data_IF_657518497010
#
_entry.id   IF_657518497010
#
_cell.length_a   1.000
_cell.length_b   1.000
_cell.length_c   1.000
_cell.angle_alpha   90.00
_cell.angle_beta   90.00
_cell.angle_gamma   90.00
#
_symmetry.space_group_name_H-M   'P 1'
#
loop_
_entity.id
_entity.type
_entity.pdbx_description
1 polymer ?
#
# COMPACT_ATOMS: atom_id res chain seq x y z
N UNK A 1 21.09 -0.07 9.80
CA UNK A 1 20.21 -0.75 9.28
C UNK A 1 18.99 -0.04 8.48
N UNK A 2 18.79 0.35 7.39
CA UNK A 2 17.64 0.84 6.90
C UNK A 2 16.49 0.03 6.91
N UNK A 3 15.37 1.00 7.04
CA UNK A 3 13.81 0.31 7.01
C UNK A 3 12.99 1.16 6.37
N UNK A 4 11.53 0.74 6.27
CA UNK A 4 10.71 2.26 6.31
C UNK A 4 10.16 2.44 7.70
N UNK A 5 10.16 3.34 8.33
CA UNK A 5 10.03 3.55 9.54
C UNK A 5 8.17 4.82 9.39
N UNK A 6 7.52 4.90 8.01
CA UNK A 6 6.13 5.21 8.10
C UNK A 6 6.03 5.47 6.63
N UNK A 7 4.83 4.79 6.53
CA UNK A 7 4.29 5.08 5.31
C UNK A 7 3.08 5.57 4.86
N UNK A 8 2.64 6.62 4.54
CA UNK A 8 1.17 7.43 4.16
C UNK A 8 0.60 6.86 2.42
N UNK A 9 -0.59 6.29 2.71
CA UNK A 9 -1.62 6.12 1.96
C UNK A 9 -2.36 7.53 1.74
N UNK A 10 -2.48 7.94 0.43
CA UNK A 10 -3.66 9.27 -0.42
C UNK A 10 -4.44 8.47 -1.03
N UNK A 11 -5.77 8.12 -1.59
CA UNK A 11 -6.13 7.78 -2.51
C UNK A 11 -5.31 6.58 -3.42
N UNK A 12 -4.84 5.61 -2.43
CA UNK A 12 -3.95 4.67 -3.10
C UNK A 12 -5.13 3.22 -3.05
N UNK A 13 -5.66 2.80 -4.44
CA UNK A 13 -6.36 1.68 -4.07
C UNK A 13 -7.49 1.54 -3.23
N UNK A 14 -8.03 0.58 -2.42
CA UNK A 14 -8.96 0.69 -1.20
C UNK A 14 -8.84 1.92 -0.08
N UNK A 15 -7.50 2.26 -0.09
CA UNK A 15 -7.34 3.35 0.87
C UNK A 15 -7.98 4.72 0.59
N UNK A 16 -8.80 5.65 1.44
CA UNK A 16 -8.75 7.05 1.23
C UNK A 16 -7.69 7.25 1.76
N UNK A 17 -7.57 7.52 3.08
CA UNK A 17 -6.43 7.75 3.64
C UNK A 17 -5.81 6.38 4.58
N UNK A 18 -4.44 5.96 4.85
CA UNK A 18 -4.16 4.72 5.59
C UNK A 18 -2.60 5.37 6.38
N UNK A 19 -2.47 5.29 7.74
CA UNK A 19 -1.00 5.41 7.72
C UNK A 19 -0.67 4.31 8.98
N UNK A 20 0.71 3.89 8.40
CA UNK A 20 1.15 2.92 9.03
C UNK A 20 2.82 3.39 9.41
N UNK A 21 3.07 2.59 10.85
CA UNK A 21 4.55 2.97 11.31
C UNK A 21 4.80 1.62 11.47
N UNK A 22 5.76 1.26 11.56
CA UNK A 22 6.69 -0.20 11.27
C UNK A 22 7.71 -0.34 12.12
N UNK A 23 7.65 -1.76 12.41
CA UNK A 23 8.70 -1.67 13.64
C UNK A 23 9.97 -2.26 12.24
N UNK A 24 11.36 -2.01 13.43
CA UNK A 24 12.42 -1.90 12.81
C UNK A 24 13.08 -3.30 12.26
N UNK A 25 12.38 -4.80 13.00
CA UNK A 25 12.63 -5.67 13.16
C UNK A 25 11.30 -6.40 12.00
N UNK A 26 9.99 -7.26 13.01
CA UNK A 26 9.17 -8.09 11.91
C UNK A 26 7.84 -7.08 12.21
N UNK A 27 7.08 -6.91 10.95
CA UNK A 27 5.90 -6.67 10.44
C UNK A 27 4.72 -7.33 10.39
N UNK A 28 4.10 -7.49 10.96
CA UNK A 28 2.68 -8.71 10.51
C UNK A 28 1.53 -7.69 10.12
N UNK A 29 0.86 -8.39 9.24
CA UNK A 29 -0.08 -7.59 8.77
C UNK A 29 -1.00 -8.20 8.63
N UNK A 30 -2.33 -8.81 9.10
CA UNK A 30 -3.72 -9.46 9.39
C UNK A 30 -4.84 -8.72 9.06
N UNK A 31 -5.98 -9.24 8.97
CA UNK A 31 -7.37 -8.97 8.17
C UNK A 31 -7.43 -9.66 7.71
N UNK A 32 -8.84 -9.12 7.70
CA UNK A 32 -9.78 -10.03 6.59
C UNK A 32 -9.82 -10.37 4.51
N UNK A 33 -9.93 -11.35 4.18
CA UNK A 33 -9.92 -11.11 2.96
C UNK A 33 -10.32 -9.83 2.41
N UNK A 34 -9.79 -8.83 1.26
CA UNK A 34 -9.98 -7.53 0.52
C UNK A 34 -9.84 -6.76 1.30
N UNK A 35 -9.40 -6.59 3.11
CA UNK A 35 -9.16 -5.86 3.73
C UNK A 35 -8.12 -4.89 2.99
N UNK A 36 -7.23 -4.88 2.00
CA UNK A 36 -5.92 -3.96 1.83
C UNK A 36 -4.62 -4.96 2.03
N UNK A 37 -4.80 -6.10 2.87
CA UNK A 37 -3.22 -6.18 3.07
C UNK A 37 -2.25 -6.07 2.20
N UNK A 38 -2.60 -7.02 0.88
CA UNK A 38 -1.64 -7.04 -0.22
C UNK A 38 -1.60 -5.55 -0.92
N UNK A 39 -2.37 -4.59 -0.64
CA UNK A 39 -2.71 -3.15 -1.18
C UNK A 39 -1.11 -2.42 -0.40
N UNK A 40 -0.93 -3.02 0.83
CA UNK A 40 0.48 -2.01 1.96
C UNK A 40 1.45 -2.48 1.44
N UNK A 41 1.58 -3.96 1.09
CA UNK A 41 2.53 -4.03 0.40
C UNK A 41 2.85 -3.71 -0.91
N UNK A 42 1.64 -3.61 -1.89
CA UNK A 42 2.04 -3.27 -3.44
C UNK A 42 2.57 -1.60 -3.45
N UNK A 43 1.85 -0.76 -2.07
CA UNK A 43 2.68 0.66 -1.62
C UNK A 43 4.13 0.83 -1.53
N UNK A 44 4.77 -0.71 -0.94
CA UNK A 44 6.15 -0.91 -0.32
C UNK A 44 6.73 -0.69 -1.83
N UNK A 45 6.23 -2.09 -2.79
CA UNK A 45 6.98 -2.52 -4.08
C UNK A 45 6.99 -1.15 -4.78
N UNK A 46 6.20 -0.42 -4.98
CA UNK A 46 6.25 0.59 -5.92
C UNK A 46 7.67 1.64 -5.40
N UNK A 47 8.65 1.94 -4.88
CA UNK A 47 9.83 1.77 -4.55
C UNK A 47 11.13 1.52 -4.54
N UNK A 48 10.89 0.25 -5.59
CA UNK A 48 11.55 -0.61 -6.59
C UNK A 48 11.13 0.37 -8.26
N UNK A 49 12.38 -0.28 -8.87
CA UNK A 49 12.23 0.06 -10.65
C UNK A 49 11.27 -0.73 -10.91
N UNK A 50 9.99 0.05 -11.37
CA UNK A 50 8.72 -0.77 -12.59
C UNK A 50 7.54 -0.29 -12.16
N UNK A 51 6.48 -1.51 -11.57
CA UNK A 51 5.15 -0.61 -11.86
C UNK A 51 4.69 -1.30 -10.59
N UNK A 52 5.13 -1.97 -9.29
CA UNK A 52 4.93 -2.45 -8.16
C UNK A 52 4.70 -3.98 -8.92
N UNK A 53 4.53 -4.93 -7.66
CA UNK A 53 4.50 -6.60 -8.24
C UNK A 53 3.49 -6.83 -8.78
N UNK A 54 1.94 -6.23 -8.45
CA UNK A 54 0.87 -6.27 -9.17
C UNK A 54 1.14 -6.19 -11.10
N UNK A 55 2.51 -5.28 -11.32
CA UNK A 55 2.32 -4.60 -12.21
C UNK A 55 1.39 -4.05 -13.61
N UNK A 56 0.25 -3.29 -12.50
CA UNK A 56 -0.53 -2.96 -13.00
C UNK A 56 -0.66 -1.31 -13.04
N UNK A 57 -1.61 -0.86 -14.22
CA UNK A 57 -2.13 0.46 -14.72
C UNK A 57 -1.88 1.25 -13.46
N UNK A 58 -1.47 2.78 -13.54
CA UNK A 58 -1.18 3.79 -12.02
C UNK A 58 -2.84 4.06 -12.49
N UNK A 59 -3.68 3.92 -12.97
CA UNK A 59 -5.10 4.52 -13.29
C UNK A 59 -5.85 3.31 -12.15
N UNK A 60 -5.45 2.32 -12.42
CA UNK A 60 -6.19 1.59 -11.49
C UNK A 60 -5.71 1.12 -9.68
N UNK A 61 -4.37 2.02 -9.72
CA UNK A 61 -4.08 2.19 -8.46
C UNK A 61 -4.72 3.45 -7.34
N UNK A 62 -5.47 4.44 -8.79
CA UNK A 62 -6.14 5.26 -7.80
C UNK A 62 -7.34 4.67 -6.88
N UNK A 63 -7.59 5.14 -5.54
CA UNK A 63 -8.74 4.66 -5.27
C UNK A 63 -10.41 5.84 -5.97
N UNK A 64 -11.17 5.12 -6.47
CA UNK A 64 -12.39 5.85 -7.22
C UNK A 64 -13.74 5.91 -6.36
N UNK A 65 -13.40 5.36 -5.08
CA UNK A 65 -14.17 5.32 -4.15
C UNK A 65 -15.11 6.90 -3.85
N UNK A 66 -14.38 7.66 -4.32
CA UNK A 66 -15.41 9.28 -4.38
C UNK A 66 -15.74 9.76 -6.02
N UNK A 67 -16.10 8.64 -6.64
CA UNK A 67 -16.60 8.95 -7.72
C UNK A 67 -18.21 8.80 -7.91
N UNK A 68 -19.19 8.53 -6.92
CA UNK A 68 -19.92 8.69 -6.67
C UNK A 68 -20.55 10.15 -6.11
#
# INVERSE_FOLDING_TARGET
MNFFEKIKLENFRNFKEFTINFNNKCNIIIGPNGSGKTNILESISLFEKGRGFRKDHLKNMVNNNNQN
#
